data_IF_002134143622
#
_entry.id   IF_002134143622
#
_cell.length_a   1.000
_cell.length_b   1.000
_cell.length_c   1.000
_cell.angle_alpha   90.00
_cell.angle_beta   90.00
_cell.angle_gamma   90.00
#
_symmetry.space_group_name_H-M   'P 1'
#
loop_
_entity.id
_entity.type
_entity.pdbx_description
1 polymer ?
#
# COMPACT_ATOMS: atom_id res chain seq x y z
N UNK A 1 7.14 -12.70 17.08
CA UNK A 1 8.00 -11.60 15.86
C UNK A 1 6.55 -11.31 14.13
N UNK A 2 6.32 -13.19 13.60
CA UNK A 2 5.69 -12.92 12.40
C UNK A 2 4.57 -12.80 13.02
N UNK A 3 3.60 -13.46 14.17
CA UNK A 3 2.20 -13.01 14.69
C UNK A 3 1.87 -11.17 14.81
N UNK A 4 2.86 -10.78 15.31
CA UNK A 4 2.93 -9.51 15.23
C UNK A 4 2.52 -8.57 14.06
N UNK A 5 3.38 -8.65 12.99
CA UNK A 5 3.73 -8.44 11.54
C UNK A 5 2.16 -8.94 11.03
N UNK A 6 1.89 -10.03 11.02
CA UNK A 6 0.34 -10.30 10.20
C UNK A 6 -1.20 -9.43 10.84
N UNK A 7 -0.91 -9.26 12.25
CA UNK A 7 -1.73 -8.55 12.82
C UNK A 7 -1.99 -7.13 12.41
N UNK A 8 -0.36 -6.90 12.47
CA UNK A 8 -0.29 -5.05 12.07
C UNK A 8 -0.89 -4.88 10.47
N UNK A 9 -0.85 -6.06 9.25
CA UNK A 9 -1.13 -6.20 8.31
C UNK A 9 -3.02 -6.54 7.96
N UNK A 10 -3.19 -7.07 9.01
CA UNK A 10 -4.52 -7.57 8.70
C UNK A 10 -5.27 -5.72 9.57
N UNK A 11 -4.67 -5.42 10.03
CA UNK A 11 -5.73 -3.95 10.80
C UNK A 11 -5.30 -3.23 9.77
N UNK A 12 -4.57 -2.95 8.88
CA UNK A 12 -4.94 -2.25 7.79
C UNK A 12 -5.03 -2.47 6.98
N UNK A 13 -5.89 -3.61 6.53
CA UNK A 13 -7.00 -3.93 6.07
C UNK A 13 -8.28 -3.66 6.41
N UNK A 14 -8.89 -3.30 7.70
CA UNK A 14 -10.18 -3.64 8.59
C UNK A 14 -10.60 -2.05 7.23
N UNK A 15 -11.65 -2.17 6.84
CA UNK A 15 -12.85 -1.00 6.01
C UNK A 15 -13.84 -0.88 6.82
N UNK A 16 -13.92 -1.47 8.06
CA UNK A 16 -15.56 -1.25 8.94
C UNK A 16 -15.50 -0.08 9.99
N UNK A 17 -13.78 0.23 10.13
CA UNK A 17 -13.88 1.49 11.51
C UNK A 17 -13.61 2.92 10.90
N UNK A 18 -13.38 3.79 11.07
CA UNK A 18 -12.47 4.83 10.54
C UNK A 18 -11.15 4.85 10.34
N UNK A 19 -10.99 5.37 9.30
CA UNK A 19 -9.59 4.83 8.43
C UNK A 19 -8.37 5.30 9.04
N UNK A 20 -8.52 6.87 9.32
CA UNK A 20 -7.34 7.43 10.34
C UNK A 20 -6.91 6.75 11.99
N UNK A 21 -7.95 6.08 12.39
CA UNK A 21 -7.79 5.13 13.15
C UNK A 21 -7.85 3.74 13.19
N UNK A 22 -7.60 3.16 12.15
CA UNK A 22 -7.37 1.95 11.52
C UNK A 22 -5.51 1.94 11.19
N UNK A 23 -5.20 3.13 10.51
CA UNK A 23 -3.87 3.00 9.91
C UNK A 23 -3.26 3.87 11.58
N UNK A 24 -3.47 4.68 12.38
CA UNK A 24 -2.92 5.03 13.68
C UNK A 24 -2.53 3.36 14.28
N UNK A 25 -3.60 2.81 14.68
CA UNK A 25 -3.73 1.22 15.49
C UNK A 25 -2.37 0.32 14.64
N UNK A 26 -2.82 0.22 13.27
CA UNK A 26 -1.93 -0.66 12.33
C UNK A 26 -0.40 0.05 12.60
N UNK A 27 -0.07 1.05 12.14
CA UNK A 27 0.97 1.60 12.23
C UNK A 27 1.65 1.59 13.76
N UNK A 28 0.95 1.42 15.31
CA UNK A 28 1.34 1.45 16.19
C UNK A 28 1.84 -0.14 16.54
N UNK A 29 1.20 -1.01 15.85
CA UNK A 29 1.65 -2.60 15.71
C UNK A 29 2.91 -2.58 14.52
N UNK A 30 3.14 -2.42 13.56
CA UNK A 30 4.28 -2.30 12.82
C UNK A 30 5.58 -1.61 13.42
N UNK A 31 5.24 -0.56 14.22
CA UNK A 31 6.38 -0.02 15.20
C UNK A 31 6.65 -0.86 16.26
N UNK A 32 6.52 -1.74 17.02
CA UNK A 32 5.99 -2.26 17.88
C UNK A 32 7.27 -3.74 17.52
N UNK A 33 6.51 -4.41 16.45
CA UNK A 33 7.32 -5.41 15.94
C UNK A 33 8.87 -4.83 15.26
N UNK A 34 8.96 -3.79 14.97
CA UNK A 34 9.84 -3.16 14.32
C UNK A 34 10.95 -3.24 16.07
N UNK A 35 10.65 -2.57 16.81
CA UNK A 35 11.15 -2.39 17.86
C UNK A 35 11.73 -3.51 18.63
N UNK A 36 10.69 -4.87 18.68
CA UNK A 36 11.17 -6.14 19.07
C UNK A 36 12.71 -6.52 18.43
N UNK A 37 12.22 -6.19 16.68
CA UNK A 37 13.47 -6.25 16.05
C UNK A 37 14.86 -6.09 16.24
N UNK A 38 14.53 -4.88 16.58
CA UNK A 38 15.87 -3.67 17.10
C UNK A 38 16.52 -4.18 18.39
N UNK A 39 15.59 -4.54 19.42
CA UNK A 39 16.00 -4.84 20.69
C UNK A 39 17.36 -6.65 20.60
N UNK A 40 16.64 -7.21 19.48
CA UNK A 40 17.38 -8.15 18.85
C UNK A 40 18.31 -8.14 18.12
N UNK A 41 18.57 -6.63 17.75
CA UNK A 41 20.05 -6.34 16.70
C UNK A 41 19.64 -7.15 15.61
N UNK A 42 18.20 -7.46 14.68
CA UNK A 42 18.00 -8.05 13.61
C UNK A 42 17.77 -6.48 12.60
N UNK A 43 17.86 -5.62 12.94
CA UNK A 43 17.24 -4.18 12.01
C UNK A 43 19.33 -4.11 11.39
N UNK A 44 19.19 -3.85 10.08
CA UNK A 44 20.33 -2.88 9.52
C UNK A 44 20.49 -1.70 9.83
N UNK A 45 21.49 -1.05 9.96
CA UNK A 45 21.41 0.73 10.23
C UNK A 45 20.97 1.28 8.97
N UNK A 46 20.15 1.01 7.82
CA UNK A 46 19.16 1.24 7.18
C UNK A 46 18.14 1.42 7.21
N UNK A 47 17.39 0.22 8.05
CA UNK A 47 16.08 -0.71 8.03
C UNK A 47 16.04 0.33 9.59
N UNK A 48 17.26 0.34 10.61
CA UNK A 48 16.96 1.31 11.93
C UNK A 48 16.77 2.50 11.62
N UNK A 49 17.26 3.71 10.57
CA UNK A 49 17.12 4.83 10.04
C UNK A 49 15.71 4.94 9.48
N UNK A 50 15.34 4.29 8.29
CA UNK A 50 13.96 4.36 8.20
C UNK A 50 12.87 3.92 9.28
N UNK A 51 13.02 3.16 10.14
CA UNK A 51 12.17 2.42 11.50
C UNK A 51 12.25 4.40 12.21
N UNK A 52 13.26 5.27 12.19
CA UNK A 52 13.12 6.16 13.38
C UNK A 52 12.62 7.81 12.53
N UNK A 53 12.59 7.42 11.43
CA UNK A 53 11.88 8.00 10.23
C UNK A 53 10.22 7.91 9.76
N UNK A 54 9.60 6.59 10.37
CA UNK A 54 8.02 5.98 10.56
C UNK A 54 8.39 5.69 8.74
N UNK A 55 9.29 5.06 7.99
CA UNK A 55 9.52 4.57 6.77
C UNK A 55 9.95 5.70 5.85
N UNK A 56 10.06 7.09 6.07
CA UNK A 56 10.10 8.09 4.77
C UNK A 56 11.55 7.69 5.59
N UNK A 57 12.10 7.58 3.80
CA UNK A 57 13.97 7.49 3.71
C UNK A 57 14.24 8.58 4.65
N UNK A 58 15.31 8.45 6.18
CA UNK A 58 15.90 9.27 6.34
C UNK A 58 16.77 10.02 6.13
N UNK A 59 17.30 10.17 4.81
CA UNK A 59 17.86 10.71 3.90
C UNK A 59 16.89 11.43 2.99
N UNK A 60 17.01 12.62 2.86
CA UNK A 60 15.92 13.25 1.45
C UNK A 60 16.53 12.42 0.09
N UNK A 61 14.82 12.09 -0.43
CA UNK A 61 15.22 10.86 -1.63
C UNK A 61 16.17 11.78 -2.38
N UNK A 62 17.11 10.75 -3.12
CA UNK A 62 17.74 11.15 -4.03
C UNK A 62 17.48 12.55 -4.76
N UNK A 63 18.08 13.59 -5.04
CA UNK A 63 17.71 13.88 -5.67
C UNK A 63 17.56 14.19 -7.63
N UNK A 64 17.89 12.89 -8.19
CA UNK A 64 18.37 12.37 -9.03
C UNK A 64 17.32 11.50 -9.06
N UNK A 65 16.64 11.61 -10.55
CA UNK A 65 15.51 10.61 -10.34
C UNK A 65 15.75 9.05 -11.21
N UNK A 66 17.47 8.88 -11.53
CA UNK A 66 17.48 7.79 -11.90
C UNK A 66 18.57 6.88 -10.49
N UNK A 67 18.89 7.45 -9.80
CA UNK A 67 19.09 7.17 -8.56
C UNK A 67 17.55 6.67 -7.49
N UNK A 68 16.45 7.74 -7.74
CA UNK A 68 15.04 7.07 -7.09
C UNK A 68 14.97 6.07 -7.63
N UNK A 69 15.31 5.91 -8.94
CA UNK A 69 14.61 4.36 -9.76
C UNK A 69 15.53 3.32 -9.48
N UNK A 70 16.75 3.29 -9.21
CA UNK A 70 18.05 2.68 -8.56
C UNK A 70 17.13 2.09 -7.90
N UNK A 71 17.43 2.84 -6.40
CA UNK A 71 17.07 2.46 -5.04
C UNK A 71 15.73 1.80 -4.37
N UNK A 72 14.44 2.17 -5.73
CA UNK A 72 13.28 1.13 -6.11
C UNK A 72 13.52 -0.28 -6.61
N UNK A 73 14.51 -0.30 -7.30
CA UNK A 73 14.61 -1.57 -7.94
C UNK A 73 15.57 -2.16 -7.45
N UNK A 74 16.49 -1.93 -6.82
CA UNK A 74 17.28 -2.23 -5.28
C UNK A 74 15.99 -2.97 -4.36
N UNK A 75 15.38 -2.59 -3.82
CA UNK A 75 14.70 -2.58 -2.74
C UNK A 75 13.37 -3.68 -3.15
N UNK A 76 12.88 -3.85 -4.44
CA UNK A 76 12.43 -4.70 -5.46
C UNK A 76 13.29 -6.55 -4.98
N UNK A 77 14.40 -5.93 -5.94
CA UNK A 77 15.02 -7.24 -6.00
C UNK A 77 15.53 -8.27 -4.34
N UNK A 78 15.38 -7.47 -3.63
CA UNK A 78 15.91 -7.94 -2.22
C UNK A 78 14.77 -8.06 -1.69
N UNK A 79 13.37 -7.86 -1.95
CA UNK A 79 12.35 -8.16 -1.77
C UNK A 79 12.47 -9.54 -1.91
N UNK A 80 12.19 -9.24 -3.71
CA UNK A 80 11.77 -10.95 -4.30
C UNK A 80 12.96 -12.18 -3.80
N UNK A 81 13.95 -11.64 -4.04
CA UNK A 81 14.93 -12.81 -3.51
C UNK A 81 14.53 -13.69 -1.63
N UNK A 82 14.65 -12.36 -0.94
CA UNK A 82 14.06 -12.97 0.51
C UNK A 82 12.81 -13.42 0.22
N UNK A 83 11.54 -13.51 -0.67
CA UNK A 83 10.55 -13.88 -0.69
C UNK A 83 10.88 -15.44 -1.84
N UNK A 84 11.65 -15.63 -2.59
CA UNK A 84 11.82 -17.00 -3.19
C UNK A 84 12.88 -17.92 -2.37
N UNK A 85 13.25 -17.45 -1.34
CA UNK A 85 14.11 -17.61 -0.51
C UNK A 85 12.86 -18.86 0.44
N UNK A 86 12.16 -17.93 1.41
CA UNK A 86 10.90 -18.34 2.03
C UNK A 86 10.50 -19.41 1.27
N UNK A 87 9.71 -18.84 0.04
CA UNK A 87 9.07 -19.99 -0.98
C UNK A 87 9.74 -21.30 -0.81
N UNK A 88 11.00 -21.48 -1.02
CA UNK A 88 11.88 -22.26 -1.70
C UNK A 88 12.04 -23.12 -0.43
N UNK A 89 12.29 -22.66 0.85
CA UNK A 89 12.45 -23.18 2.18
C UNK A 89 11.29 -23.76 2.56
N UNK A 90 9.94 -23.23 2.24
CA UNK A 90 8.81 -23.32 3.03
C UNK A 90 7.95 -24.99 2.03
N UNK A 91 8.46 -24.82 1.26
CA UNK A 91 8.09 -25.90 0.35
C UNK A 91 8.02 -27.54 0.86
N UNK A 92 8.79 -27.77 1.60
CA UNK A 92 8.73 -29.21 2.83
C UNK A 92 9.12 -28.93 3.88
N UNK A 93 8.86 -28.41 4.67
CA UNK A 93 9.50 -28.11 6.06
C UNK A 93 10.06 -29.28 6.89
N UNK A 94 9.20 -30.49 6.70
CA UNK A 94 9.06 -32.23 7.40
C UNK A 94 10.87 -32.62 7.00
N UNK A 95 11.28 -32.12 5.44
CA UNK A 95 12.91 -32.27 5.33
C UNK A 95 14.16 -31.18 5.54
N UNK A 96 13.70 -29.94 6.25
CA UNK A 96 14.14 -29.11 6.53
C UNK A 96 15.51 -29.53 7.89
N UNK A 97 17.06 -29.44 7.38
CA UNK A 97 17.77 -29.50 8.79
C UNK A 97 17.57 -28.19 9.54
N UNK A 98 18.35 -28.50 11.08
CA UNK A 98 18.47 -27.41 12.13
C UNK A 98 18.67 -26.31 11.39
N UNK A 99 19.87 -26.11 10.49
CA UNK A 99 20.32 -24.92 10.10
C UNK A 99 19.52 -24.10 8.77
N UNK A 100 19.03 -24.98 8.05
CA UNK A 100 18.05 -24.58 6.80
C UNK A 100 16.53 -24.31 7.37
N UNK A 101 15.84 -25.09 8.92
CA UNK A 101 15.06 -24.22 9.78
C UNK A 101 15.63 -22.88 9.83
N UNK A 102 16.47 -22.49 10.95
CA UNK A 102 17.40 -21.55 11.14
C UNK A 102 17.20 -20.25 9.77
N UNK A 103 17.92 -20.78 8.94
CA UNK A 103 17.71 -19.84 7.60
C UNK A 103 16.72 -19.28 7.02
N UNK A 104 15.37 -20.32 7.09
CA UNK A 104 14.13 -19.67 7.23
C UNK A 104 13.13 -19.06 8.04
N UNK A 105 13.64 -19.06 9.16
CA UNK A 105 13.22 -17.72 10.22
C UNK A 105 13.85 -16.64 9.68
N UNK A 106 14.95 -16.83 9.71
CA UNK A 106 15.67 -15.94 9.52
C UNK A 106 15.50 -14.84 8.11
N UNK A 107 15.49 -15.66 7.31
CA UNK A 107 14.47 -14.99 6.06
C UNK A 107 13.47 -14.42 6.17
N UNK A 108 12.11 -15.12 7.01
CA UNK A 108 11.00 -14.63 7.42
C UNK A 108 11.18 -13.14 7.84
N UNK A 109 11.59 -12.95 9.26
CA UNK A 109 11.94 -12.10 9.74
C UNK A 109 12.79 -10.89 8.73
N UNK A 110 13.71 -11.09 8.23
CA UNK A 110 14.09 -10.64 7.12
C UNK A 110 12.65 -9.51 6.36
N UNK A 111 12.37 -10.45 5.57
CA UNK A 111 11.37 -10.27 4.76
C UNK A 111 10.13 -9.47 5.58
N UNK A 112 9.84 -9.74 6.64
CA UNK A 112 8.83 -8.89 7.60
C UNK A 112 9.53 -7.58 7.83
N UNK A 113 10.70 -7.66 7.98
CA UNK A 113 11.07 -5.98 8.33
C UNK A 113 11.02 -5.26 7.41
N UNK A 114 11.75 -6.37 6.42
CA UNK A 114 11.51 -4.61 4.75
C UNK A 114 10.24 -4.69 4.97
N UNK A 115 9.24 -5.60 4.51
CA UNK A 115 7.60 -5.50 4.11
C UNK A 115 6.72 -3.90 5.51
N UNK A 116 7.23 -4.18 6.89
CA UNK A 116 7.02 -3.28 7.57
C UNK A 116 7.59 -1.92 7.25
N UNK A 117 8.88 -1.72 7.03
CA UNK A 117 9.33 -0.40 6.79
C UNK A 117 8.63 -0.05 5.40
N UNK A 118 8.27 -0.51 4.60
CA UNK A 118 7.36 -0.39 3.57
C UNK A 118 5.81 0.24 3.58
N UNK A 119 5.31 -0.59 4.25
CA UNK A 119 4.21 -0.36 5.18
C UNK A 119 3.81 1.17 5.91
N UNK A 120 5.00 1.14 6.79
CA UNK A 120 5.10 2.32 7.90
C UNK A 120 5.13 3.72 6.64
N UNK A 121 6.01 3.32 5.59
CA UNK A 121 6.04 4.54 4.44
C UNK A 121 4.78 4.62 4.07
N UNK A 122 3.99 3.81 3.54
CA UNK A 122 2.43 3.76 2.74
C UNK A 122 1.65 4.79 3.81
N UNK A 123 1.23 4.35 5.13
CA UNK A 123 0.40 4.35 6.28
C UNK A 123 1.14 5.61 6.38
N UNK A 124 2.45 6.62 6.41
CA UNK A 124 2.46 8.06 6.56
C UNK A 124 1.84 8.79 5.28
N UNK A 125 2.13 8.19 4.07
CA UNK A 125 1.84 8.88 3.14
C UNK A 125 0.06 9.05 3.28
N UNK A 126 -0.79 8.20 3.42
CA UNK A 126 -1.95 7.98 3.26
C UNK A 126 -2.59 8.82 4.70
N UNK A 127 -1.87 9.01 5.87
CA UNK A 127 -2.34 9.51 6.65
C UNK A 127 -2.22 11.62 6.72
N UNK A 128 -1.20 11.42 5.59
CA UNK A 128 -1.34 12.85 4.90
C UNK A 128 -2.09 13.05 4.28
N UNK A 129 -2.53 12.31 3.18
CA UNK A 129 -3.21 12.55 2.20
C UNK A 129 -4.58 12.47 3.28
N UNK A 130 -5.53 12.13 3.74
CA UNK A 130 -6.53 11.92 4.70
C UNK A 130 -6.30 13.35 5.61
N UNK A 131 -5.07 13.82 6.33
CA UNK A 131 -5.31 15.22 6.66
C UNK A 131 -5.42 16.30 6.13
N UNK A 132 -5.04 16.30 4.36
CA UNK A 132 -5.39 17.29 3.35
C UNK A 132 -6.49 17.48 2.94
N UNK A 133 -7.22 16.43 2.98
CA UNK A 133 -8.42 16.17 2.13
C UNK A 133 -9.47 17.13 2.81
N UNK A 134 -10.33 17.89 1.78
CA UNK A 134 -11.34 18.77 2.31
C UNK A 134 -12.39 18.09 3.06
N UNK A 135 -12.89 18.47 4.26
CA UNK A 135 -14.34 17.11 5.02
C UNK A 135 -14.84 17.44 4.38
N UNK A 136 -15.75 16.73 4.65
CA UNK A 136 -16.97 16.39 4.42
C UNK A 136 -17.85 17.62 4.13
N UNK A 137 -17.79 18.01 5.14
CA UNK A 137 -18.71 19.11 6.09
C UNK A 137 -18.14 20.74 5.04
N UNK A 138 -16.97 20.78 4.32
CA UNK A 138 -16.36 22.18 3.66
C UNK A 138 -17.03 21.47 2.07
N UNK A 139 -17.52 20.75 1.90
CA UNK A 139 -17.78 20.43 0.59
C UNK A 139 -19.79 20.37 0.06
N UNK A 140 -19.46 22.08 0.30
CA UNK A 140 -21.35 22.46 0.15
C UNK A 140 -21.72 21.13 -1.27
N UNK A 141 -22.96 21.45 -1.41
CA UNK A 141 -23.87 20.63 -2.38
C UNK A 141 -23.42 20.17 -3.64
N UNK A 142 -22.56 19.22 -4.15
CA UNK A 142 -21.87 19.17 -5.84
C UNK A 142 -23.51 19.80 -5.92
N UNK A 143 -23.28 20.85 -6.84
CA UNK A 143 -24.23 20.50 -8.40
C UNK A 143 -23.70 19.94 -9.38
N UNK A 144 -24.05 18.86 -9.78
CA UNK A 144 -23.81 17.79 -10.95
C UNK A 144 -24.70 18.38 -11.81
N UNK A 145 -23.47 19.62 -12.58
CA UNK A 145 -23.42 20.29 -13.57
C UNK A 145 -24.21 19.48 -14.82
N UNK A 146 -23.90 18.21 -14.86
CA UNK A 146 -24.59 17.41 -15.89
C UNK A 146 -25.92 17.03 -15.77
N UNK A 147 -26.55 17.19 -14.56
CA UNK A 147 -27.98 16.88 -14.04
C UNK A 147 -28.41 18.32 -14.42
N UNK A 148 -28.07 19.58 -14.32
CA UNK A 148 -28.76 20.64 -15.70
C UNK A 148 -29.11 20.49 -16.81
N UNK A 149 -27.91 19.69 -17.32
CA UNK A 149 -27.92 19.58 -18.85
C UNK A 149 -29.24 18.66 -19.63
N UNK A 150 -29.86 17.57 -18.54
CA UNK A 150 -30.71 16.39 -19.07
C UNK A 150 -32.27 17.28 -18.56
N UNK A 151 -32.33 18.58 -18.11
CA UNK A 151 -33.58 19.03 -18.01
C UNK A 151 -33.46 20.38 -19.05
N UNK A 152 -32.79 20.54 -19.82
CA UNK A 152 -32.76 21.12 -21.05
C UNK A 152 -33.73 20.87 -22.11
N UNK A 153 -34.67 21.32 -22.38
CA UNK A 153 -36.01 21.17 -23.45
C UNK A 153 -35.41 21.41 -24.89
N UNK A 154 -34.51 20.14 -25.03
CA UNK A 154 -33.88 20.01 -26.67
C UNK A 154 -33.15 18.70 -26.63
N UNK A 155 -32.97 18.43 -26.07
CA UNK A 155 -32.56 16.23 -25.94
C UNK A 155 -33.36 15.46 -26.53
N UNK A 156 -34.77 16.12 -26.30
CA UNK A 156 -35.90 14.78 -26.73
C UNK A 156 -36.46 15.17 -28.32
N UNK A 157 -36.36 16.01 -28.35
CA UNK A 157 -36.68 16.43 -29.89
C UNK A 157 -36.17 16.20 -31.22
N UNK A 158 -34.45 15.73 -30.80
CA UNK A 158 -34.08 15.15 -32.31
C UNK A 158 -34.14 13.92 -32.32
N UNK A 159 -35.31 12.86 -31.51
CA UNK A 159 -35.01 11.54 -31.83
C UNK A 159 -36.45 11.08 -32.50
N UNK A 160 -37.29 11.90 -32.90
CA UNK A 160 -38.66 11.75 -33.57
C UNK A 160 -38.04 12.03 -34.62
N UNK A 161 -37.27 12.42 -35.50
CA UNK A 161 -37.16 12.95 -36.94
C UNK A 161 -36.50 11.78 -37.46
N UNK A 162 -37.08 10.73 -37.27
CA UNK A 162 -36.31 9.55 -38.08
C UNK A 162 -37.59 9.60 -39.49
N UNK A 163 -37.33 9.95 -40.82
CA UNK A 163 -37.95 9.87 -41.78
C UNK A 163 -38.06 8.13 -42.33
N UNK A 164 -39.73 7.98 -42.09
CA UNK A 164 -40.02 6.92 -42.50
C UNK A 164 -39.66 6.38 -43.77
N UNK A 165 -38.85 5.40 -44.10
CA UNK A 165 -38.20 4.05 -45.21
C UNK A 165 -38.44 4.80 -46.39
N UNK A 166 -36.94 4.69 -46.90
CA UNK A 166 -36.68 4.57 -48.41
C UNK A 166 -37.53 3.30 -48.88
N UNK A 167 -38.72 3.31 -49.55
CA UNK A 167 -39.29 1.88 -50.39
C UNK A 167 -37.95 1.81 -51.06
N UNK A 168 -37.18 0.28 -51.31
CA UNK A 168 -36.79 -0.13 -52.30
C UNK A 168 -37.38 -0.68 -53.30
N UNK A 169 -38.36 -0.40 -54.09
CA UNK A 169 -39.10 -0.94 -55.05
C UNK A 169 -38.47 -0.19 -56.34
N UNK A 170 -37.54 -1.01 -57.26
CA UNK A 170 -37.10 -0.91 -58.63
C UNK A 170 -36.18 -2.39 -59.19
#
# INVERSE_FOLDING_TARGET
MLVGYYLALLTSQDRSADREAVLGSSRNLFRRVLALCDTYGLLSPSDRAAFKSDGSSAAAPPSDPAARRAEKIAAYRMEKELQAKVDGLSRDPSRLDDEETRNLHSASISLCILKSVQQLGMIALELQVLSEAPKPEDVGPQVDERARDRGAPGFSERLDTIPPTLDLDG
#
